data_IF_761749688279
#
_entry.id   IF_761749688279
#
_cell.length_a   1.000
_cell.length_b   1.000
_cell.length_c   1.000
_cell.angle_alpha   90.00
_cell.angle_beta   90.00
_cell.angle_gamma   90.00
#
_symmetry.space_group_name_H-M   'P 1'
#
loop_
_entity.id
_entity.type
_entity.pdbx_description
1 polymer ?
#
# COMPACT_ATOMS: atom_id res chain seq x y z
N UNK A 1 10.25 -0.70 17.07
CA UNK A 1 10.59 0.10 18.02
C UNK A 1 10.01 0.84 18.53
N UNK A 2 9.20 1.93 17.75
CA UNK A 2 8.02 3.00 17.97
C UNK A 2 6.84 2.21 18.22
N UNK A 3 6.49 1.55 17.62
CA UNK A 3 4.68 0.61 17.48
C UNK A 3 5.26 0.07 19.18
N UNK A 4 6.20 -0.94 18.87
CA UNK A 4 6.54 -1.81 20.71
C UNK A 4 6.80 -0.38 21.93
N UNK A 5 7.08 0.49 21.84
CA UNK A 5 7.48 1.36 22.73
C UNK A 5 6.18 2.15 22.87
N UNK A 6 5.28 2.57 21.85
CA UNK A 6 4.13 2.95 22.20
C UNK A 6 2.98 1.85 22.87
N UNK A 7 3.05 0.90 22.67
CA UNK A 7 2.07 0.05 23.59
C UNK A 7 2.38 -0.26 24.69
N UNK A 8 3.86 -0.66 25.02
CA UNK A 8 4.74 -0.40 26.57
C UNK A 8 4.26 0.96 26.85
N UNK A 9 4.51 1.91 26.62
CA UNK A 9 4.05 3.34 26.99
C UNK A 9 2.73 3.11 27.74
N UNK A 10 1.88 3.09 27.09
CA UNK A 10 0.61 3.18 26.91
C UNK A 10 -0.05 2.00 27.74
N UNK A 11 0.29 0.97 28.10
CA UNK A 11 0.09 -0.21 28.92
C UNK A 11 0.80 0.31 30.24
N UNK A 12 1.66 1.06 30.34
CA UNK A 12 2.51 1.65 31.73
C UNK A 12 1.67 2.59 32.20
N UNK A 13 1.08 3.51 31.54
CA UNK A 13 0.20 5.16 31.94
C UNK A 13 -1.36 4.26 32.60
N UNK A 14 -1.77 2.76 31.57
CA UNK A 14 -2.76 2.73 32.18
C UNK A 14 -2.74 1.62 33.35
N UNK A 15 -1.73 1.33 34.02
CA UNK A 15 -1.52 0.50 35.22
C UNK A 15 -1.37 1.58 35.99
N UNK A 16 -0.46 2.90 36.04
CA UNK A 16 0.00 3.93 36.88
C UNK A 16 -1.27 4.29 36.96
N UNK A 17 -2.11 4.66 35.96
CA UNK A 17 -3.41 5.49 36.08
C UNK A 17 -4.58 4.96 37.19
N UNK A 18 -4.32 3.64 37.11
CA UNK A 18 -5.43 2.73 37.66
C UNK A 18 -6.36 2.39 36.97
N UNK A 19 -6.25 2.35 35.79
CA UNK A 19 -7.56 2.29 34.74
C UNK A 19 -7.63 0.28 34.36
N UNK A 20 -6.67 -0.03 34.73
CA UNK A 20 -6.72 -1.50 34.11
C UNK A 20 -5.83 -2.46 35.21
N UNK A 21 -6.16 -3.44 35.30
CA UNK A 21 -4.77 -4.66 35.86
C UNK A 21 -4.28 -5.10 35.05
N UNK A 22 -2.70 -5.65 35.47
CA UNK A 22 -2.05 -6.53 34.73
C UNK A 22 -3.15 -7.82 33.83
N UNK A 23 -3.82 -8.34 34.45
CA UNK A 23 -4.18 -9.41 33.48
C UNK A 23 -5.06 -8.98 32.53
N UNK A 24 -5.60 -7.87 32.64
CA UNK A 24 -6.79 -7.41 31.39
C UNK A 24 -6.08 -6.75 30.56
N UNK A 25 -4.84 -6.41 30.73
CA UNK A 25 -4.06 -5.97 29.90
C UNK A 25 -3.27 -6.87 28.34
N UNK A 26 -3.35 -8.44 29.00
CA UNK A 26 -2.93 -9.77 28.74
C UNK A 26 -3.77 -10.18 28.04
N UNK A 27 -5.32 -10.19 28.46
CA UNK A 27 -6.58 -10.60 27.80
C UNK A 27 -6.98 -9.81 26.83
N UNK A 28 -6.83 -8.41 26.71
CA UNK A 28 -6.73 -7.25 25.72
C UNK A 28 -5.83 -7.37 24.63
N UNK A 29 -4.44 -7.99 24.14
CA UNK A 29 -3.12 -8.24 24.01
C UNK A 29 -3.82 -9.48 23.21
N UNK A 30 -3.92 -10.77 23.90
CA UNK A 30 -4.61 -11.81 23.27
C UNK A 30 -5.68 -11.95 22.54
N UNK A 31 -6.99 -10.64 22.94
CA UNK A 31 -8.10 -10.58 21.81
C UNK A 31 -7.67 -10.09 20.59
N UNK A 32 -6.61 -8.70 20.72
CA UNK A 32 -5.92 -8.29 19.82
C UNK A 32 -5.01 -9.04 18.83
N UNK A 33 -4.42 -9.91 19.31
CA UNK A 33 -3.84 -11.37 18.37
C UNK A 33 -4.89 -11.94 17.76
N UNK A 34 -6.16 -12.39 18.41
CA UNK A 34 -6.85 -12.95 17.64
C UNK A 34 -7.46 -12.16 16.67
N UNK A 35 -8.04 -11.06 16.93
CA UNK A 35 -8.56 -10.13 15.76
C UNK A 35 -7.80 -10.05 14.65
N UNK A 36 -6.24 -10.21 14.71
CA UNK A 36 -5.75 -9.80 13.73
C UNK A 36 -5.27 -11.36 13.05
N UNK A 37 -5.74 -12.51 13.76
CA UNK A 37 -5.43 -13.72 12.94
C UNK A 37 -5.81 -13.94 11.57
N UNK A 38 -7.13 -13.21 10.91
CA UNK A 38 -7.37 -13.36 9.55
C UNK A 38 -6.71 -12.62 8.56
N UNK A 39 -6.57 -10.96 9.36
CA UNK A 39 -5.63 -10.59 8.28
C UNK A 39 -4.41 -11.61 8.04
N UNK A 40 -3.67 -12.00 8.88
CA UNK A 40 -2.28 -12.39 9.02
C UNK A 40 -2.20 -13.81 7.94
N UNK A 41 -3.52 -14.54 8.02
CA UNK A 41 -3.65 -15.63 7.10
C UNK A 41 -3.53 -15.74 6.00
N UNK A 42 -4.72 -14.24 5.88
CA UNK A 42 -5.04 -13.78 4.43
C UNK A 42 -3.51 -12.84 3.63
N UNK A 43 -2.84 -12.34 4.50
CA UNK A 43 -1.12 -12.29 3.88
C UNK A 43 -0.46 -12.97 3.36
N UNK A 44 -0.40 -14.20 4.24
CA UNK A 44 0.82 -15.59 4.39
C UNK A 44 -0.18 -16.14 2.64
N UNK A 45 -1.17 -16.21 2.47
CA UNK A 45 -1.65 -16.49 1.27
C UNK A 45 -1.36 -16.38 0.45
N UNK A 46 -1.71 -15.04 0.30
CA UNK A 46 -1.84 -13.94 -0.49
C UNK A 46 0.01 -14.06 -1.29
N UNK A 47 0.89 -13.98 -0.04
CA UNK A 47 2.54 -14.09 -0.41
C UNK A 47 2.80 -15.21 -1.28
N UNK A 48 1.99 -16.18 -0.99
CA UNK A 48 2.35 -17.46 -1.65
C UNK A 48 2.05 -17.67 -3.13
N UNK A 49 0.57 -16.91 -3.07
CA UNK A 49 0.08 -16.66 -4.35
C UNK A 49 0.72 -15.94 -5.52
N UNK A 50 1.80 -15.03 -5.00
CA UNK A 50 2.56 -14.42 -5.88
C UNK A 50 3.52 -14.83 -5.93
N UNK A 51 4.06 -15.32 -5.04
CA UNK A 51 5.64 -16.35 -5.21
C UNK A 51 4.98 -17.60 -6.24
N UNK A 52 4.18 -17.70 -6.43
CA UNK A 52 3.76 -18.74 -7.49
C UNK A 52 3.67 -18.16 -8.86
N UNK A 53 3.17 -16.84 -8.86
CA UNK A 53 2.71 -16.28 -10.13
C UNK A 53 3.79 -15.42 -10.95
N UNK A 54 4.97 -15.27 -10.03
CA UNK A 54 6.16 -15.04 -10.09
C UNK A 54 7.07 -15.76 -10.82
N UNK A 55 7.09 -17.15 -10.34
CA UNK A 55 8.23 -18.43 -10.80
C UNK A 55 7.24 -18.74 -12.04
N UNK A 56 5.85 -18.40 -12.30
CA UNK A 56 5.38 -18.71 -14.16
C UNK A 56 5.64 -17.59 -14.66
N UNK A 57 6.26 -16.31 -14.53
CA UNK A 57 6.52 -15.47 -15.51
C UNK A 57 5.20 -14.60 -15.58
N UNK A 58 4.24 -14.21 -14.66
CA UNK A 58 3.06 -13.87 -14.66
C UNK A 58 3.41 -12.62 -14.65
N UNK A 59 4.24 -11.68 -13.82
CA UNK A 59 4.82 -10.44 -13.84
C UNK A 59 5.83 -9.96 -15.09
N UNK A 60 6.30 -10.79 -15.54
CA UNK A 60 6.73 -10.74 -17.09
C UNK A 60 5.95 -10.43 -18.34
N UNK A 61 5.11 -11.08 -18.21
CA UNK A 61 3.76 -10.60 -18.86
C UNK A 61 2.60 -9.60 -18.62
N UNK A 62 2.77 -9.14 -17.53
CA UNK A 62 2.50 -8.13 -16.79
C UNK A 62 2.86 -6.89 -17.39
N UNK A 63 4.51 -6.92 -17.31
CA UNK A 63 4.99 -5.44 -17.70
C UNK A 63 5.36 -5.36 -19.31
N UNK A 64 5.24 -6.83 -20.42
CA UNK A 64 4.89 -6.47 -21.69
C UNK A 64 4.06 -5.89 -21.86
N UNK A 65 2.94 -6.13 -21.25
CA UNK A 65 1.40 -5.39 -21.46
C UNK A 65 1.68 -3.92 -21.31
N UNK A 66 2.00 -3.82 -20.01
CA UNK A 66 2.41 -2.38 -19.75
C UNK A 66 2.97 -1.52 -20.71
N UNK A 67 4.27 -1.94 -21.00
CA UNK A 67 5.30 -1.50 -22.05
C UNK A 67 4.69 -1.18 -23.47
N UNK A 68 3.68 -1.72 -23.44
CA UNK A 68 3.09 -2.00 -24.91
C UNK A 68 1.77 -1.00 -25.20
N UNK A 69 1.14 -0.52 -23.91
CA UNK A 69 0.52 0.39 -23.92
C UNK A 69 1.02 1.84 -23.42
N UNK A 70 1.79 2.24 -22.88
CA UNK A 70 2.65 3.04 -21.89
C UNK A 70 3.49 3.51 -22.73
N UNK A 71 3.37 4.52 -23.49
CA UNK A 71 4.78 5.34 -24.51
C UNK A 71 5.25 6.26 -23.79
N UNK A 72 6.30 6.70 -24.20
CA UNK A 72 6.73 8.02 -23.44
C UNK A 72 6.88 8.12 -22.00
N UNK A 73 7.84 9.13 -21.50
CA UNK A 73 8.41 9.68 -20.11
C UNK A 73 6.66 9.82 -19.01
N UNK A 74 5.68 10.57 -19.86
CA UNK A 74 4.18 10.14 -19.31
C UNK A 74 3.56 8.94 -18.96
N UNK A 75 3.90 8.64 -20.22
CA UNK A 75 2.86 7.12 -20.04
C UNK A 75 3.87 6.04 -19.27
N UNK A 76 5.47 5.88 -18.85
CA UNK A 76 6.14 5.61 -18.13
C UNK A 76 5.72 5.59 -16.48
N UNK A 77 5.26 6.83 -16.54
CA UNK A 77 4.91 7.42 -15.09
C UNK A 77 3.45 6.53 -14.72
N UNK A 78 2.30 6.56 -15.57
CA UNK A 78 1.31 5.91 -15.57
C UNK A 78 1.67 4.40 -15.53
N UNK A 79 2.56 3.60 -16.10
CA UNK A 79 2.27 2.44 -16.43
C UNK A 79 3.16 1.87 -15.11
N UNK A 80 4.32 2.73 -14.21
CA UNK A 80 5.05 2.41 -12.89
C UNK A 80 3.60 2.58 -11.59
N UNK A 81 2.80 3.38 -11.86
CA UNK A 81 1.82 3.65 -11.24
C UNK A 81 0.70 1.90 -11.32
N UNK A 82 0.66 1.82 -12.53
CA UNK A 82 -0.11 0.56 -12.44
C UNK A 82 0.30 -0.83 -12.26
N UNK A 83 1.96 -0.71 -12.81
CA UNK A 83 2.38 -1.99 -11.77
C UNK A 83 2.38 -1.77 -10.89
N UNK A 84 2.96 -1.09 -9.51
CA UNK A 84 2.72 -0.71 -8.54
C UNK A 84 1.23 -1.17 -7.76
N UNK A 85 0.67 -0.97 -8.62
CA UNK A 85 -1.19 -0.65 -8.06
C UNK A 85 -1.71 -2.95 -7.99
N UNK A 86 -0.99 -3.03 -9.32
CA UNK A 86 -1.12 -4.27 -10.00
C UNK A 86 -1.00 -5.14 -8.45
N UNK A 87 0.96 -5.04 -8.55
CA UNK A 87 1.25 -5.68 -7.56
C UNK A 87 0.75 -5.82 -6.03
N UNK A 88 -0.08 -4.42 -5.76
CA UNK A 88 -0.55 -3.89 -4.46
C UNK A 88 -1.86 -4.86 -4.38
N UNK A 89 -2.67 -5.27 -5.50
CA UNK A 89 -3.84 -6.36 -5.62
C UNK A 89 -3.58 -7.48 -5.10
N UNK A 90 -2.73 -7.75 -5.88
CA UNK A 90 -2.04 -9.34 -5.49
C UNK A 90 -1.24 -9.90 -4.20
N UNK A 91 -0.87 -8.60 -3.89
CA UNK A 91 -0.09 -8.73 -2.55
C UNK A 91 -1.07 -8.21 -1.20
N UNK A 92 -2.08 -7.57 -1.69
CA UNK A 92 -2.76 -6.92 -0.11
C UNK A 92 -1.69 -6.04 0.76
N UNK A 93 -0.51 -5.87 0.65
CA UNK A 93 0.65 -5.26 1.69
C UNK A 93 1.01 -4.35 0.26
N UNK A 94 1.18 -2.75 0.33
CA UNK A 94 1.89 -2.13 -0.18
C UNK A 94 3.60 -1.85 0.12
N UNK A 95 4.11 -2.60 1.13
CA UNK A 95 5.51 -2.60 0.70
C UNK A 95 6.07 -3.50 0.16
N UNK A 96 5.68 -5.10 0.07
CA UNK A 96 5.43 -5.98 -0.72
C UNK A 96 5.75 -5.36 -2.03
N UNK A 97 4.27 -4.75 -2.46
CA UNK A 97 3.90 -4.60 -3.69
C UNK A 97 5.41 -3.47 -4.75
N UNK A 98 5.57 -2.60 -3.66
CA UNK A 98 6.51 -1.62 -4.06
C UNK A 98 8.21 -2.32 -3.64
N UNK A 99 8.20 -3.40 -3.07
CA UNK A 99 10.11 -3.97 -3.19
C UNK A 99 9.29 -4.76 -4.84
N UNK A 100 8.35 -5.60 -4.54
CA UNK A 100 8.43 -6.39 -5.88
C UNK A 100 8.81 -5.65 -7.48
N UNK A 101 7.49 -4.28 -7.31
CA UNK A 101 7.50 -3.21 -7.81
C UNK A 101 9.26 -2.59 -8.66
N UNK A 102 9.37 -2.12 -7.71
CA UNK A 102 10.96 -1.42 -7.76
C UNK A 102 12.18 -1.64 -8.44
N UNK A 103 12.16 -3.79 -9.39
CA UNK A 103 13.61 -3.34 -9.70
C UNK A 103 12.57 -3.35 -11.51
N UNK A 104 11.56 -3.49 -11.94
CA UNK A 104 11.13 -3.52 -13.01
C UNK A 104 10.84 -1.38 -13.22
N UNK A 105 10.43 -0.63 -11.80
CA UNK A 105 10.50 0.43 -12.37
C UNK A 105 11.59 1.18 -12.31
N UNK A 106 12.58 0.80 -11.85
CA UNK A 106 14.20 0.93 -12.31
C UNK A 106 13.97 1.00 -13.58
N UNK A 107 14.26 0.28 -14.43
CA UNK A 107 14.21 -0.12 -15.74
C UNK A 107 13.36 0.74 -16.23
N UNK A 108 12.55 0.69 -16.20
CA UNK A 108 11.47 1.77 -16.85
C UNK A 108 11.86 3.30 -16.51
N UNK A 109 12.20 3.34 -15.04
CA UNK A 109 12.60 4.99 -15.00
C UNK A 109 13.94 5.02 -15.70
N UNK A 110 15.12 4.16 -16.09
CA UNK A 110 16.25 4.51 -17.40
C UNK A 110 15.79 4.77 -18.45
N UNK A 111 14.49 4.02 -18.62
CA UNK A 111 14.46 4.19 -20.62
C UNK A 111 13.61 5.02 -20.66
N UNK A 112 12.37 5.56 -19.78
CA UNK A 112 11.56 6.43 -19.69
C UNK A 112 12.25 8.23 -19.45
N UNK A 113 13.54 7.97 -18.99
CA UNK A 113 14.61 9.35 -18.40
C UNK A 113 13.34 10.03 -17.14
N UNK A 114 13.35 8.61 -16.25
CA UNK A 114 12.55 9.86 -14.94
C UNK A 114 13.25 9.40 -13.94
N UNK A 115 13.46 10.39 -12.44
CA UNK A 115 14.36 10.32 -11.92
C UNK A 115 14.18 9.68 -11.02
N UNK A 116 15.15 8.75 -10.01
CA UNK A 116 14.83 7.63 -9.19
C UNK A 116 14.17 8.37 -7.36
N UNK A 117 14.00 9.91 -7.53
CA UNK A 117 13.28 10.38 -6.87
C UNK A 117 11.63 10.08 -7.12
N UNK A 118 11.42 10.92 -8.17
CA UNK A 118 10.01 10.48 -8.95
C UNK A 118 9.64 9.04 -9.26
N UNK A 119 9.97 8.18 -9.35
CA UNK A 119 10.30 6.53 -9.55
C UNK A 119 9.50 6.35 -8.35
N UNK A 120 10.79 6.93 -6.93
CA UNK A 120 9.38 6.01 -5.13
C UNK A 120 9.02 7.26 -5.01
N UNK A 121 8.14 8.30 -5.22
CA UNK A 121 7.34 8.91 -5.21
C UNK A 121 6.06 8.11 -6.00
N UNK A 122 6.11 7.93 -7.19
CA UNK A 122 5.00 7.20 -7.66
C UNK A 122 4.70 6.13 -7.46
N UNK A 123 5.87 5.29 -6.99
CA UNK A 123 5.87 3.59 -6.47
C UNK A 123 4.81 3.74 -4.93
N UNK A 124 5.35 4.62 -3.79
CA UNK A 124 4.55 4.80 -2.39
C UNK A 124 3.24 5.37 -2.55
N UNK A 125 3.46 6.76 -3.93
CA UNK A 125 1.91 7.59 -3.97
C UNK A 125 0.89 6.19 -4.75
N UNK A 126 1.17 5.76 -5.53
CA UNK A 126 0.14 4.87 -6.31
C UNK A 126 -0.16 3.18 -5.27
N UNK A 127 0.83 2.85 -4.63
CA UNK A 127 0.67 1.74 -3.51
C UNK A 127 -0.25 2.19 -2.38
N UNK A 128 -0.24 3.35 -1.94
CA UNK A 128 -1.05 4.14 -1.31
C UNK A 128 -2.38 4.11 -2.00
N UNK A 129 -2.71 4.48 -3.37
CA UNK A 129 -4.27 4.58 -3.54
C UNK A 129 -4.74 3.59 -3.43
N UNK A 130 -3.60 2.76 -3.98
CA UNK A 130 -4.54 0.92 -4.25
C UNK A 130 -4.87 0.29 -2.81
N UNK A 131 -4.05 0.53 -2.23
CA UNK A 131 -3.85 0.07 -0.78
C UNK A 131 -5.05 0.17 -0.06
N UNK A 132 -5.92 1.48 0.05
CA UNK A 132 -6.55 2.14 0.33
C UNK A 132 -7.78 1.73 -0.07
N UNK A 133 -8.08 1.09 -1.41
CA UNK A 133 -9.53 0.78 -1.99
C UNK A 133 -9.44 -0.49 -1.75
N UNK A 134 -8.49 -1.06 -1.95
CA UNK A 134 -8.43 -2.78 -1.60
C UNK A 134 -9.54 -3.26 -0.37
N UNK A 135 -10.40 -3.78 -0.67
CA UNK A 135 -11.70 -4.46 0.05
C UNK A 135 -11.19 -5.97 0.86
N UNK A 136 -10.15 -6.72 0.66
CA UNK A 136 -9.30 -7.25 1.23
C UNK A 136 -8.18 -6.79 2.17
N UNK A 137 -7.76 -5.83 1.69
CA UNK A 137 -6.60 -5.33 2.82
C UNK A 137 -6.40 -5.06 4.15
N UNK A 138 -5.33 -5.11 4.67
CA UNK A 138 -5.72 -4.91 5.65
C UNK A 138 -6.18 -3.98 6.63
N UNK A 139 -6.25 -2.84 6.15
CA UNK A 139 -6.48 -1.33 6.49
C UNK A 139 -7.99 -1.30 6.20
N UNK A 140 -8.63 -1.65 5.71
CA UNK A 140 -9.97 -1.90 5.36
C UNK A 140 -10.66 -3.11 6.08
N UNK A 141 -10.06 -4.11 6.46
CA UNK A 141 -10.32 -5.29 7.61
C UNK A 141 -10.21 -4.85 8.65
N UNK A 142 -9.41 -3.62 9.18
CA UNK A 142 -9.26 -3.17 10.41
C UNK A 142 -10.16 -2.46 10.77
N UNK A 143 -10.70 -1.66 9.53
CA UNK A 143 -11.64 -0.72 9.87
C UNK A 143 -13.01 -1.46 10.06
N UNK A 144 -13.66 -2.62 9.35
CA UNK A 144 -14.55 -3.30 9.37
C UNK A 144 -14.73 -4.05 10.59
N UNK A 145 -13.32 -4.58 11.12
CA UNK A 145 -13.43 -5.07 12.58
C UNK A 145 -13.77 -4.08 13.92
N UNK A 146 -13.02 -2.86 13.80
CA UNK A 146 -13.66 -1.99 14.60
C UNK A 146 -14.94 -1.72 14.90
N UNK A 147 -15.51 -1.47 13.74
CA UNK A 147 -16.75 -0.73 13.33
C UNK A 147 -17.73 -2.10 13.85
N UNK A 148 -17.68 -3.55 13.88
CA UNK A 148 -17.85 -4.77 14.31
C UNK A 148 -18.07 -4.96 15.63
N UNK A 149 -17.09 -4.48 16.07
CA UNK A 149 -16.65 -4.67 17.89
C UNK A 149 -17.82 -3.24 18.27
N UNK A 150 -17.78 -2.21 18.03
CA UNK A 150 -18.94 -1.28 18.48
C UNK A 150 -20.56 -1.75 17.83
N UNK A 151 -20.07 -2.60 17.84
CA UNK A 151 -22.11 -3.16 17.37
C UNK A 151 -22.73 -2.68 15.99
N UNK A 152 -22.09 -2.74 15.15
CA UNK A 152 -22.16 -1.91 13.71
C UNK A 152 -21.80 -3.12 12.81
N UNK A 153 -22.40 -3.15 11.42
CA UNK A 153 -22.13 -4.34 10.39
C UNK A 153 -22.64 -3.15 9.23
N UNK A 154 -21.04 -3.04 8.98
CA UNK A 154 -20.52 -2.56 7.74
C UNK A 154 -19.69 -3.35 6.98
N UNK A 155 -20.00 -3.48 5.08
CA UNK A 155 -19.25 -3.89 4.07
C UNK A 155 -18.36 -3.03 3.83
N UNK A 156 -16.83 -3.15 3.56
CA UNK A 156 -16.20 -2.32 2.54
C UNK A 156 -16.71 -2.10 1.24
N UNK A 157 -17.56 -2.49 0.59
CA UNK A 157 -18.19 -1.59 -0.74
C UNK A 157 -18.96 -0.41 -0.05
N UNK A 158 -19.39 -0.13 1.12
CA UNK A 158 -20.22 0.88 1.73
C UNK A 158 -19.16 1.89 2.02
N UNK A 159 -17.86 1.31 2.59
CA UNK A 159 -17.21 1.77 3.03
C UNK A 159 -15.89 2.69 1.35
N UNK A 160 -15.64 2.03 0.54
CA UNK A 160 -15.40 2.15 -0.57
C UNK A 160 -15.18 3.87 -1.43
N UNK A 161 -16.69 3.96 -1.67
CA UNK A 161 -16.98 5.49 -2.29
C UNK A 161 -16.95 6.76 -1.42
N UNK A 162 -16.81 6.54 -0.07
CA UNK A 162 -16.92 7.05 1.34
C UNK A 162 -15.27 7.75 1.01
N UNK A 163 -14.45 7.25 0.47
CA UNK A 163 -12.81 7.00 0.94
C UNK A 163 -12.33 8.38 -0.15
N UNK A 164 -12.38 9.16 0.62
CA UNK A 164 -12.45 10.79 -0.36
C UNK A 164 -10.94 10.98 -0.69
N UNK A 165 -10.10 10.53 0.41
CA UNK A 165 -8.67 10.89 0.45
C UNK A 165 -7.66 9.96 -0.71
N UNK A 166 -7.76 8.63 -0.89
CA UNK A 166 -7.11 7.82 -2.19
C UNK A 166 -7.27 8.52 -3.63
N UNK A 167 -9.03 8.99 -3.74
CA UNK A 167 -9.66 9.61 -4.80
C UNK A 167 -8.61 10.94 -4.91
N UNK A 168 -8.93 11.84 -4.22
CA UNK A 168 -7.75 13.54 -4.25
C UNK A 168 -6.43 12.63 -4.57
N UNK A 169 -5.68 11.72 -3.88
CA UNK A 169 -4.79 11.40 -3.93
C UNK A 169 -4.21 11.06 -5.71
N UNK A 170 -5.04 10.29 -6.38
CA UNK A 170 -5.08 9.71 -7.50
C UNK A 170 -5.24 10.71 -8.33
N UNK A 171 -6.16 11.55 -8.35
CA UNK A 171 -6.70 13.10 -9.10
C UNK A 171 -5.16 13.93 -9.10
N UNK A 172 -4.73 14.06 -7.57
CA UNK A 172 -3.25 15.30 -7.41
C UNK A 172 -1.77 14.39 -8.34
N UNK A 173 -1.75 13.57 -8.13
CA UNK A 173 -0.92 12.26 -8.95
C UNK A 173 -1.21 12.73 -10.00
N UNK A 174 -2.62 12.54 -11.13
CA UNK A 174 -3.04 12.82 -12.56
C UNK A 174 -2.52 14.00 -13.24
N UNK A 175 -2.69 14.72 -12.25
CA UNK A 175 -2.58 16.05 -12.59
C UNK A 175 -0.91 16.27 -12.04
N UNK A 176 0.08 15.97 -11.11
CA UNK A 176 1.15 16.15 -11.21
C UNK A 176 1.79 15.44 -12.15
N UNK A 177 1.66 14.03 -12.76
CA UNK A 177 1.73 13.35 -13.99
C UNK A 177 2.06 14.56 -15.53
N UNK A 178 0.75 14.92 -15.26
CA UNK A 178 0.44 15.94 -16.44
C UNK A 178 1.01 17.13 -16.73
N UNK A 179 1.32 17.78 -15.29
CA UNK A 179 2.17 19.10 -15.85
C UNK A 179 3.61 18.65 -15.19
N UNK A 180 4.22 17.70 -15.37
CA UNK A 180 5.64 17.48 -15.29
C UNK A 180 6.24 17.57 -16.54
N UNK A 181 6.01 18.05 -17.21
CA UNK A 181 6.37 17.96 -18.92
C UNK A 181 7.66 19.30 -18.96
N UNK A 182 7.98 20.03 -17.74
CA UNK A 182 8.62 21.36 -17.68
C UNK A 182 9.96 21.88 -17.51
N UNK A 183 9.79 20.91 -16.33
CA UNK A 183 11.36 21.13 -15.17
C UNK A 183 12.42 20.25 -14.96
N UNK A 184 12.62 19.42 -16.29
CA UNK A 184 13.90 18.76 -16.28
C UNK A 184 14.91 19.29 -17.18
N UNK A 185 15.22 20.28 -17.30
CA UNK A 185 16.48 21.04 -17.87
C UNK A 185 17.44 22.16 -17.33
N UNK A 186 16.96 22.65 -15.88
CA UNK A 186 17.89 23.37 -15.71
C UNK A 186 18.37 23.16 -14.22
N UNK A 187 18.77 21.76 -14.37
CA UNK A 187 19.42 20.95 -13.01
C UNK A 187 21.05 20.15 -13.49
N UNK A 188 21.21 20.52 -14.54
CA UNK A 188 22.74 19.75 -14.97
C UNK A 188 24.04 20.58 -15.58
N UNK A 189 23.68 21.90 -14.67
CA UNK A 189 25.30 22.75 -14.90
C UNK A 189 25.34 24.03 -13.51
N UNK A 190 25.41 23.35 -12.76
CA UNK A 190 26.02 24.04 -11.37
C UNK A 190 27.06 22.43 -10.71
#
# INVERSE_FOLDING_TARGET
VVLLTGIVSGALIMLIGGYTVPVEILKNMGSGVSGMFETCMVAILVAAMCALIREYGGFDALLSWIHRIFRGKKGGQLGMGLLVGTMDIATANNTVAIVMANPIAKEMAEEYGITPRKTASLLDTFSCIFQGVIPYGAQMLVAISAVNELGGEISAFKIMPKLFYPMLLLLSSLITIMRSTERTETASHE
#
